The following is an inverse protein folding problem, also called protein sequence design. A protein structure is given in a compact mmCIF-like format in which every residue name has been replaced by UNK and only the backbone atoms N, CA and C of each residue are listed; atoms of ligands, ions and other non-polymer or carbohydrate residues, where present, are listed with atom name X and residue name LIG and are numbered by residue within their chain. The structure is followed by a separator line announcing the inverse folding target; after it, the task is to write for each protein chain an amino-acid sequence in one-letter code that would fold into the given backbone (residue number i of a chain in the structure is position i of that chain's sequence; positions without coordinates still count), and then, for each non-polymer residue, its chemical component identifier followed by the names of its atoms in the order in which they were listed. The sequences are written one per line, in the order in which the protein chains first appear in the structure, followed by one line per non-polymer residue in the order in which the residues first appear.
data_IF_917573322785
#
_entry.id   IF_917573322785
#
_cell.length_a   1.000
_cell.length_b   1.000
_cell.length_c   1.000
_cell.angle_alpha   90.00
_cell.angle_beta   90.00
_cell.angle_gamma   90.00
#
_symmetry.space_group_name_H-M   'P 1'
#
loop_
_entity.id
_entity.type
_entity.pdbx_description
1 polymer ?
#
# COMPACT_ATOMS: atom_id res chain seq x y z
N UNK A 1 4.01 0.20 -2.29
CA UNK A 1 2.71 0.81 -2.05
C UNK A 1 2.76 1.98 -1.25
N UNK A 2 3.09 2.82 -1.62
CA UNK A 2 4.08 4.10 -1.11
C UNK A 2 3.08 5.10 -1.57
N UNK A 3 3.11 6.25 -0.50
CA UNK A 3 2.73 7.77 -1.04
C UNK A 3 3.20 8.19 -2.30
N UNK A 4 4.49 7.77 -3.03
CA UNK A 4 4.74 8.16 -3.79
C UNK A 4 4.61 7.76 -4.82
N UNK A 5 3.73 6.56 -5.50
CA UNK A 5 2.85 5.79 -6.12
C UNK A 5 1.60 6.97 -6.17
N UNK A 6 1.10 7.22 -5.46
CA UNK A 6 -0.04 7.86 -5.86
C UNK A 6 0.00 9.36 -6.95
N UNK A 7 1.25 10.01 -6.29
CA UNK A 7 1.81 11.15 -7.29
C UNK A 7 2.31 10.43 -8.51
N UNK A 8 3.33 9.45 -8.21
CA UNK A 8 3.33 8.66 -10.40
C UNK A 8 2.10 8.50 -10.87
N UNK A 9 1.19 7.75 -10.31
CA UNK A 9 -0.23 7.21 -11.07
C UNK A 9 -0.54 8.63 -11.23
N UNK A 10 -0.93 9.68 -10.51
CA UNK A 10 -1.28 11.11 -11.08
C UNK A 10 -0.62 11.59 -12.32
N UNK A 11 0.45 11.15 -12.47
CA UNK A 11 0.77 11.99 -13.76
C UNK A 11 0.94 11.30 -14.73
N UNK A 12 0.27 9.79 -14.72
CA UNK A 12 -0.07 9.05 -15.99
C UNK A 12 -1.12 8.72 -16.16
N UNK A 13 -2.44 9.12 -14.83
CA UNK A 13 -3.62 9.20 -15.49
C UNK A 13 -4.07 9.87 -14.12
N UNK A 14 -4.35 11.40 -14.73
CA UNK A 14 -4.80 12.21 -13.61
C UNK A 14 -6.21 11.91 -12.94
N UNK A 15 -7.08 11.94 -13.73
CA UNK A 15 -8.72 11.75 -14.01
C UNK A 15 -8.64 10.39 -12.20
N UNK A 16 -7.71 9.30 -11.92
CA UNK A 16 -7.45 8.33 -11.50
C UNK A 16 -7.37 8.89 -10.12
N UNK A 17 -6.86 10.08 -9.21
CA UNK A 17 -6.63 10.77 -8.81
C UNK A 17 -7.26 11.10 -7.17
N UNK A 18 -8.73 11.04 -7.88
CA UNK A 18 -9.71 10.93 -6.86
C UNK A 18 -10.33 9.76 -5.85
N UNK A 19 -10.00 8.83 -6.81
CA UNK A 19 -10.16 7.13 -6.31
C UNK A 19 -9.06 6.46 -6.08
N UNK A 20 -8.30 6.40 -6.00
CA UNK A 20 -6.52 6.32 -5.59
C UNK A 20 -6.31 6.20 -4.30
N UNK A 21 -6.07 5.22 -3.02
CA UNK A 21 -6.01 5.61 -2.32
C UNK A 21 -4.88 4.43 -1.53
N UNK A 22 -4.01 5.13 -0.15
CA UNK A 22 -2.78 3.84 0.59
C UNK A 22 -3.19 2.92 0.75
N UNK A 23 -3.00 1.50 0.11
CA UNK A 23 -2.78 -0.05 0.75
C UNK A 23 -2.93 0.34 1.95
N UNK A 24 -2.23 0.96 3.24
CA UNK A 24 -2.23 0.94 4.28
C UNK A 24 -2.79 1.82 5.03
N UNK A 25 -3.87 2.49 4.25
CA UNK A 25 -4.78 3.76 4.59
C UNK A 25 -5.18 3.31 6.24
N UNK A 26 -5.74 2.35 6.48
CA UNK A 26 -6.16 2.01 7.58
C UNK A 26 -5.40 1.51 9.10
N UNK A 27 -3.98 1.10 8.59
CA UNK A 27 -3.52 0.82 9.49
C UNK A 27 -2.44 1.73 9.59
N UNK A 28 -2.68 3.06 10.41
CA UNK A 28 -2.31 4.39 10.41
C UNK A 28 -1.51 5.01 9.23
N UNK A 29 -1.91 4.78 8.14
CA UNK A 29 -1.63 5.62 7.01
C UNK A 29 0.02 5.06 6.69
N UNK A 30 0.50 3.84 6.75
CA UNK A 30 1.56 3.21 6.78
C UNK A 30 2.14 2.91 5.04
N UNK A 31 2.82 3.18 5.18
CA UNK A 31 3.99 2.52 3.59
C UNK A 31 3.74 1.08 3.93
N UNK A 32 4.23 0.35 2.73
CA UNK A 32 4.30 -1.09 2.64
C UNK A 32 5.85 -1.47 1.94
N UNK A 33 6.81 -1.46 2.73
CA UNK A 33 8.19 -1.69 2.30
C UNK A 33 8.13 -2.75 1.06
N UNK A 34 8.89 -2.51 -0.36
CA UNK A 34 9.13 -3.35 -1.15
C UNK A 34 10.49 -4.58 -0.61
N UNK A 35 9.93 -5.56 -0.33
CA UNK A 35 10.96 -6.95 -0.25
C UNK A 35 11.87 -7.58 -1.09
N UNK A 36 11.29 -7.03 -2.63
CA UNK A 36 11.71 -7.22 -3.87
C UNK A 36 13.74 -7.66 -3.43
N UNK A 37 14.55 -8.65 -3.86
CA UNK A 37 15.58 -8.63 -3.39
C UNK A 37 16.15 -8.37 -2.21
N UNK A 38 14.84 -8.71 -1.15
CA UNK A 38 15.69 -8.77 0.35
C UNK A 38 15.53 -9.99 1.16
N UNK A 39 15.91 -10.30 2.21
CA UNK A 39 15.70 -11.63 3.38
C UNK A 39 14.13 -12.08 3.46
N UNK A 40 14.30 -13.23 3.62
CA UNK A 40 12.81 -13.52 4.04
C UNK A 40 11.90 -13.15 5.21
N UNK A 41 12.83 -12.28 5.74
CA UNK A 41 12.11 -11.81 7.05
C UNK A 41 11.62 -10.45 6.43
N UNK A 42 12.08 -10.07 5.24
CA UNK A 42 11.51 -8.57 4.97
C UNK A 42 10.51 -9.13 4.12
N UNK A 43 10.29 -9.95 3.67
CA UNK A 43 9.10 -10.62 2.62
C UNK A 43 7.94 -10.95 3.73
N UNK A 44 7.85 -11.51 5.08
CA UNK A 44 7.30 -11.87 6.32
C UNK A 44 7.30 -10.69 6.79
N UNK A 45 7.60 -9.48 7.16
CA UNK A 45 7.53 -7.99 7.63
C UNK A 45 6.18 -7.74 6.58
N UNK A 46 6.45 -8.02 5.15
CA UNK A 46 5.50 -6.96 4.34
C UNK A 46 4.81 -7.22 4.26
N UNK A 47 4.25 -9.17 3.94
CA UNK A 47 3.22 -9.54 4.11
C UNK A 47 1.98 -9.66 5.48
N UNK A 48 2.63 -9.74 6.74
CA UNK A 48 2.12 -9.42 8.10
C UNK A 48 1.28 -7.85 7.25
N UNK A 49 2.13 -6.70 7.00
CA UNK A 49 1.30 -5.59 6.89
C UNK A 49 0.22 -5.52 5.54
N UNK A 50 0.70 -6.37 4.57
CA UNK A 50 0.09 -6.52 3.45
C UNK A 50 -1.56 -7.33 4.12
N UNK A 51 -1.49 -8.09 5.02
CA UNK A 51 -2.91 -8.85 5.57
C UNK A 51 -3.18 -8.11 6.78
N UNK A 52 -2.59 -7.56 7.49
CA UNK A 52 -3.15 -6.14 8.34
C UNK A 52 -3.76 -5.41 7.63
N UNK A 53 -3.84 -4.47 6.29
CA UNK A 53 -4.59 -3.94 6.11
C UNK A 53 -5.05 -4.10 5.04
N UNK A 54 -5.05 -5.39 4.32
CA UNK A 54 -6.63 -6.27 3.23
C UNK A 54 -7.80 -6.13 4.52
N UNK A 55 -7.35 -6.75 5.97
CA UNK A 55 -8.24 -6.95 6.62
C UNK A 55 -9.38 -5.43 7.06
N UNK A 56 -8.17 -4.93 7.41
CA UNK A 56 -8.69 -3.69 7.81
C UNK A 56 -9.34 -2.65 6.25
N UNK A 57 -9.25 -3.01 5.41
CA UNK A 57 -9.73 -2.62 4.20
C UNK A 57 -11.41 -3.21 3.97
N UNK A 58 -11.35 -5.23 4.02
CA UNK A 58 -12.45 -5.39 3.88
C UNK A 58 -13.65 -5.44 4.75
N UNK A 59 -12.96 -4.43 6.02
CA UNK A 59 -14.07 -3.88 6.98
C UNK A 59 -14.60 -1.96 6.85
N UNK A 60 -14.43 -2.03 5.74
CA UNK A 60 -14.87 -0.49 5.00
C UNK A 60 -15.57 -0.53 3.64
N UNK A 61 -15.70 -1.56 3.13
CA UNK A 61 -16.15 -2.04 1.85
C UNK A 61 -17.46 -2.59 2.12
#
# INVERSE_FOLDING_TARGET
MEKGHIEALTSIAPEARGKVMLFGQWIGKQNIPDPYRQSKEAFEFALELIDQAANAWAKKL
#
